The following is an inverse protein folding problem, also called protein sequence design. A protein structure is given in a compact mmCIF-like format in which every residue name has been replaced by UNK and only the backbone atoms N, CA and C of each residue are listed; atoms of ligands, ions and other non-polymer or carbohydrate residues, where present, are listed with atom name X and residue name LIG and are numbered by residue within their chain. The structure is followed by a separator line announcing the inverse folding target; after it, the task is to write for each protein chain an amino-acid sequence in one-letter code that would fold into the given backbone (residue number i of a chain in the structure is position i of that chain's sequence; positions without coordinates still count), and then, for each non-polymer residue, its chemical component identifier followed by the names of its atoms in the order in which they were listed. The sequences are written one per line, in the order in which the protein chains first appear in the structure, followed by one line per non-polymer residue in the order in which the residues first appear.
data_IF_217249948413
#
_entry.id   IF_217249948413
#
_cell.length_a   1.000
_cell.length_b   1.000
_cell.length_c   1.000
_cell.angle_alpha   90.00
_cell.angle_beta   90.00
_cell.angle_gamma   90.00
#
_symmetry.space_group_name_H-M   'P 1'
#
loop_
_entity.id
_entity.type
_entity.pdbx_description
1 polymer ?
#
# COMPACT_ATOMS: atom_id res chain seq x y z
N UNK A 1 -67.26 -22.99 -6.38
CA UNK A 1 -67.19 -22.00 -7.35
C UNK A 1 -65.00 -21.86 -6.53
N UNK A 2 -64.49 -22.00 -7.95
CA UNK A 2 -63.07 -21.50 -8.33
C UNK A 2 -62.15 -21.28 -7.19
N UNK A 3 -60.82 -22.06 -6.78
CA UNK A 3 -60.10 -22.31 -8.22
C UNK A 3 -58.72 -23.64 -7.20
N UNK A 4 -58.35 -24.66 -7.45
CA UNK A 4 -56.86 -24.85 -7.42
C UNK A 4 -55.76 -24.32 -7.69
N UNK A 5 -54.73 -24.37 -6.93
CA UNK A 5 -53.23 -24.15 -6.97
C UNK A 5 -52.25 -23.95 -6.59
N UNK A 6 -51.58 -24.54 -5.40
CA UNK A 6 -50.37 -25.00 -5.74
C UNK A 6 -49.12 -24.15 -6.19
N UNK A 7 -47.98 -23.83 -5.48
CA UNK A 7 -46.84 -23.90 -6.05
C UNK A 7 -45.87 -23.01 -5.18
N UNK A 8 -45.03 -23.45 -4.22
CA UNK A 8 -43.77 -22.90 -3.58
C UNK A 8 -43.66 -21.46 -3.03
N UNK A 9 -42.51 -21.76 -1.72
CA UNK A 9 -41.82 -20.84 -1.39
C UNK A 9 -41.22 -19.72 -2.12
N UNK A 10 -41.15 -18.59 -1.05
CA UNK A 10 -39.97 -17.83 -0.97
C UNK A 10 -40.27 -17.47 0.35
N UNK A 11 -39.23 -18.22 1.07
CA UNK A 11 -39.35 -17.34 2.54
C UNK A 11 -38.23 -16.15 2.34
N UNK A 12 -38.63 -15.17 2.02
CA UNK A 12 -37.97 -13.63 2.06
C UNK A 12 -37.88 -13.64 3.58
N UNK A 13 -36.17 -14.25 3.20
CA UNK A 13 -35.20 -13.64 4.49
C UNK A 13 -34.97 -12.65 4.16
N UNK A 14 -35.52 -11.45 4.93
CA UNK A 14 -34.89 -10.06 4.94
C UNK A 14 -33.40 -10.27 5.79
N UNK A 15 -32.64 -11.15 5.58
CA UNK A 15 -31.06 -11.02 5.80
C UNK A 15 -31.09 -9.38 5.67
N UNK A 16 -31.22 -8.82 6.64
CA UNK A 16 -30.28 -7.69 7.26
C UNK A 16 -28.80 -8.44 6.98
N UNK A 17 -28.25 -8.38 6.33
CA UNK A 17 -26.72 -8.50 6.34
C UNK A 17 -26.14 -7.24 7.27
N UNK A 18 -25.80 -7.52 8.61
CA UNK A 18 -24.83 -6.38 8.80
C UNK A 18 -24.27 -6.69 8.16
N UNK A 19 -24.17 -5.56 7.37
CA UNK A 19 -22.52 -5.38 6.51
C UNK A 19 -21.56 -5.41 7.44
N UNK A 20 -20.82 -6.35 7.22
CA UNK A 20 -19.40 -6.56 8.05
C UNK A 20 -18.87 -5.21 7.70
N UNK A 21 -18.97 -4.35 8.52
CA UNK A 21 -18.51 -3.12 8.44
C UNK A 21 -16.82 -3.33 8.11
N UNK A 22 -15.82 -2.73 7.60
CA UNK A 22 -14.79 -2.81 7.35
C UNK A 22 -14.27 -2.71 9.10
N UNK A 23 -13.43 -3.99 9.06
CA UNK A 23 -12.56 -3.91 10.41
C UNK A 23 -11.58 -3.13 9.91
N UNK A 24 -11.65 -2.06 11.34
CA UNK A 24 -11.02 -0.35 11.32
C UNK A 24 -9.31 -0.96 10.67
N UNK A 25 -8.92 -0.67 9.43
CA UNK A 25 -7.71 -0.90 8.85
C UNK A 25 -6.59 -0.60 10.06
N UNK A 26 -5.97 -1.07 10.47
CA UNK A 26 -5.05 -0.27 11.33
C UNK A 26 -4.01 -0.24 10.65
N UNK A 27 -4.05 1.20 10.49
CA UNK A 27 -2.88 1.97 9.37
C UNK A 27 -1.77 1.16 10.35
N UNK A 28 -0.90 1.18 9.38
CA UNK A 28 0.41 0.96 10.13
C UNK A 28 1.24 2.21 9.69
N UNK A 29 1.91 2.75 10.60
CA UNK A 29 2.37 4.08 10.44
C UNK A 29 4.12 4.16 11.26
N UNK A 30 4.70 4.57 10.57
CA UNK A 30 6.25 4.44 10.72
C UNK A 30 6.73 5.78 11.64
N UNK A 31 7.32 6.01 12.65
CA UNK A 31 7.92 7.10 13.34
C UNK A 31 9.12 6.96 13.44
N UNK A 32 9.19 8.32 13.06
CA UNK A 32 10.96 8.50 13.31
C UNK A 32 11.62 8.61 14.82
N UNK A 33 12.46 8.14 15.15
CA UNK A 33 13.12 7.91 16.55
C UNK A 33 13.89 9.45 16.74
N UNK A 34 14.48 9.87 15.88
CA UNK A 34 14.96 11.22 16.18
C UNK A 34 13.67 12.41 16.58
N UNK A 35 12.86 12.68 15.61
CA UNK A 35 12.24 13.83 15.86
C UNK A 35 10.70 13.51 16.54
N UNK A 36 10.32 12.42 16.02
CA UNK A 36 8.81 11.65 16.47
C UNK A 36 7.99 12.14 15.67
N UNK A 37 8.47 12.38 13.67
CA UNK A 37 7.89 12.51 12.91
C UNK A 37 6.89 11.27 12.22
N UNK A 38 5.89 11.06 11.86
CA UNK A 38 4.87 9.98 11.48
C UNK A 38 4.62 10.05 10.49
N UNK A 39 4.56 8.78 9.46
CA UNK A 39 3.30 9.07 8.63
C UNK A 39 3.10 7.73 8.63
N UNK A 40 1.69 7.60 7.61
CA UNK A 40 0.97 5.98 7.51
C UNK A 40 1.39 5.40 5.80
N UNK A 41 1.57 4.23 5.88
CA UNK A 41 1.88 3.49 5.33
C UNK A 41 1.07 4.06 3.70
N UNK A 42 -0.68 4.20 4.14
CA UNK A 42 -1.26 4.60 3.00
C UNK A 42 -0.55 5.74 2.38
N UNK A 43 -0.05 7.12 3.42
CA UNK A 43 0.22 8.27 2.89
C UNK A 43 1.35 8.01 2.05
N UNK A 44 1.81 7.34 2.51
CA UNK A 44 3.66 6.99 1.53
C UNK A 44 3.26 6.63 0.32
N UNK A 45 2.62 5.83 0.50
CA UNK A 45 1.97 5.09 -0.84
C UNK A 45 1.47 5.84 -2.00
N UNK A 46 0.54 7.26 -1.55
CA UNK A 46 -0.07 8.68 -2.27
C UNK A 46 1.24 9.42 -2.25
N UNK A 47 1.67 9.64 -1.71
CA UNK A 47 3.29 10.35 -2.09
C UNK A 47 4.06 10.00 -2.99
N UNK A 48 4.76 8.23 -2.99
CA UNK A 48 5.25 7.36 -4.19
C UNK A 48 4.51 7.72 -5.23
N UNK A 49 3.34 7.37 -5.60
CA UNK A 49 2.58 7.12 -6.28
C UNK A 49 2.93 8.90 -7.09
N UNK A 50 2.71 10.00 -6.84
CA UNK A 50 2.70 10.74 -7.09
C UNK A 50 4.30 11.76 -7.54
N UNK A 51 5.38 10.83 -7.17
CA UNK A 51 6.50 11.63 -7.27
C UNK A 51 7.00 10.65 -8.62
N UNK A 52 8.66 10.66 -8.73
CA UNK A 52 9.33 10.17 -9.50
C UNK A 52 8.87 8.64 -9.60
N UNK A 53 8.97 7.69 -8.54
CA UNK A 53 8.82 6.83 -8.52
C UNK A 53 7.54 5.84 -9.31
N UNK A 54 6.15 6.57 -8.96
CA UNK A 54 5.45 6.34 -9.84
C UNK A 54 4.94 6.56 -11.47
N UNK A 55 6.17 7.21 -11.88
CA UNK A 55 6.00 7.46 -13.02
C UNK A 55 7.13 6.63 -14.23
N UNK A 56 8.25 6.24 -13.18
CA UNK A 56 8.94 5.66 -14.03
C UNK A 56 9.08 3.91 -13.50
N UNK A 57 7.92 3.52 -12.56
CA UNK A 57 7.89 2.21 -11.98
C UNK A 57 6.50 2.06 -11.54
N UNK A 58 6.56 0.41 -11.47
CA UNK A 58 5.31 0.68 -10.68
C UNK A 58 5.42 -0.06 -9.21
N UNK A 59 4.19 0.91 -8.25
CA UNK A 59 4.46 0.48 -6.74
C UNK A 59 3.78 -0.66 -6.24
N UNK A 60 5.05 -1.35 -5.73
CA UNK A 60 4.59 -3.13 -5.34
C UNK A 60 4.06 -2.86 -3.65
N UNK A 61 3.28 -3.45 -3.62
CA UNK A 61 2.66 -3.89 -1.72
C UNK A 61 3.52 -4.32 -1.07
N UNK A 62 5.22 -4.53 -1.21
CA UNK A 62 5.98 -5.12 -0.64
C UNK A 62 7.14 -3.05 0.12
N UNK A 63 6.79 -3.13 1.34
CA UNK A 63 7.45 -2.11 2.06
C UNK A 63 8.08 -2.45 3.38
N UNK A 64 9.10 -1.34 3.76
CA UNK A 64 9.59 -1.29 5.14
C UNK A 64 9.45 -0.34 6.08
N UNK A 65 9.11 0.16 7.38
CA UNK A 65 9.29 1.46 7.43
C UNK A 65 10.90 1.36 8.54
N UNK A 66 12.07 2.10 8.25
CA UNK A 66 12.92 2.57 8.79
C UNK A 66 12.74 3.69 9.50
N UNK A 67 12.71 3.33 10.60
CA UNK A 67 12.45 4.45 11.54
C UNK A 67 13.65 5.27 12.55
N UNK A 68 14.83 4.59 12.47
CA UNK A 68 16.15 5.73 12.57
C UNK A 68 16.89 6.17 11.56
N UNK A 69 15.89 6.38 10.11
CA UNK A 69 16.28 7.20 9.53
C UNK A 69 14.82 8.49 9.05
N UNK A 70 13.91 7.76 9.47
CA UNK A 70 12.22 8.27 9.14
C UNK A 70 12.05 8.03 7.92
N UNK A 71 11.89 6.66 7.13
CA UNK A 71 11.24 6.58 6.03
C UNK A 71 10.96 5.39 5.70
N UNK A 72 10.12 5.41 4.57
CA UNK A 72 9.68 4.50 4.13
C UNK A 72 10.22 3.96 2.64
N UNK A 73 9.99 2.62 2.76
CA UNK A 73 11.04 1.64 1.32
C UNK A 73 10.16 0.67 1.02
N UNK A 74 9.49 1.63 -0.29
CA UNK A 74 8.59 1.07 -0.99
C UNK A 74 9.14 0.06 -2.22
N UNK A 75 9.07 -1.10 -2.62
CA UNK A 75 9.51 -1.48 -3.44
C UNK A 75 8.79 -1.59 -5.00
N UNK A 76 10.05 -1.10 -5.97
CA UNK A 76 9.36 -0.93 -7.46
C UNK A 76 9.52 -1.90 -8.39
N UNK A 77 8.61 -2.00 -9.29
CA UNK A 77 8.57 -2.74 -10.38
C UNK A 77 9.28 -2.01 -11.61
N UNK A 78 10.74 -1.93 -11.67
CA UNK A 78 11.48 -0.92 -13.00
C UNK A 78 12.91 -1.77 -12.93
N UNK A 79 12.86 -2.40 -14.29
CA UNK A 79 14.54 -3.05 -14.73
C UNK A 79 15.92 -2.25 -14.96
N UNK A 80 16.14 -2.47 -13.79
CA UNK A 80 17.99 -2.05 -14.32
C UNK A 80 18.59 -3.35 -13.58
N UNK A 81 20.16 -3.61 -14.50
CA UNK A 81 20.50 -4.97 -14.30
C UNK A 81 21.49 -4.72 -13.08
N UNK A 82 21.52 -5.76 -12.42
CA UNK A 82 22.20 -5.87 -10.90
C UNK A 82 21.67 -4.64 -9.80
N UNK A 83 20.17 -4.04 -10.40
CA UNK A 83 19.69 -3.12 -9.35
C UNK A 83 18.47 -3.93 -8.50
N UNK A 84 18.05 -3.46 -6.97
CA UNK A 84 16.46 -3.92 -6.64
C UNK A 84 16.16 -2.61 -6.50
N UNK A 85 15.26 -1.99 -7.04
CA UNK A 85 14.74 -0.71 -6.69
C UNK A 85 13.87 -0.54 -6.04
N UNK A 86 13.68 0.90 -5.09
CA UNK A 86 12.27 0.96 -4.32
C UNK A 86 12.35 2.27 -3.99
N UNK A 87 11.36 2.97 -3.89
CA UNK A 87 10.81 4.64 -3.51
C UNK A 87 11.35 4.31 -2.18
N UNK A 88 11.80 5.81 -1.97
CA UNK A 88 12.69 5.62 -0.46
C UNK A 88 11.45 7.27 0.00
N UNK A 89 10.55 7.14 0.56
CA UNK A 89 9.23 8.30 0.92
C UNK A 89 9.83 8.42 2.63
N UNK A 90 10.69 10.20 2.41
CA UNK A 90 10.94 10.71 3.62
C UNK A 90 9.68 11.22 4.30
N UNK A 91 9.52 10.53 5.97
CA UNK A 91 8.36 11.01 6.51
C UNK A 91 8.56 13.05 6.70
N UNK A 92 9.36 13.69 7.50
CA UNK A 92 9.72 14.73 7.47
C UNK A 92 9.34 16.07 6.41
N UNK A 93 10.10 15.80 5.61
CA UNK A 93 9.84 16.65 4.16
C UNK A 93 8.50 16.27 3.22
N UNK A 94 8.17 15.34 3.26
CA UNK A 94 7.04 14.27 2.46
C UNK A 94 7.68 14.34 0.77
N UNK A 95 8.98 14.04 0.61
CA UNK A 95 9.76 13.59 -0.49
C UNK A 95 9.70 12.26 -0.43
N UNK A 96 10.11 11.96 -2.22
CA UNK A 96 10.09 10.48 -2.19
C UNK A 96 11.43 10.78 -3.69
N UNK A 97 11.94 9.81 -3.44
CA UNK A 97 12.96 9.14 -4.75
C UNK A 97 13.08 7.57 -4.98
N UNK A 98 13.87 7.48 -5.77
CA UNK A 98 13.98 5.74 -6.29
C UNK A 98 15.62 5.17 -5.86
N UNK A 99 16.14 4.91 -5.05
CA UNK A 99 16.82 4.19 -4.21
C UNK A 99 17.17 2.65 -4.92
N UNK A 100 18.27 2.30 -5.90
CA UNK A 100 18.49 1.44 -6.81
C UNK A 100 19.19 0.58 -6.36
N UNK A 101 19.24 0.74 -4.94
CA UNK A 101 20.25 -0.60 -3.99
C UNK A 101 20.83 -1.82 -5.07
N UNK A 102 21.76 -1.28 -6.05
CA UNK A 102 22.72 -1.92 -7.18
C UNK A 102 23.93 -3.33 -6.13
N UNK A 103 24.15 -4.12 -6.63
CA UNK A 103 25.50 -4.60 -6.28
C UNK A 103 26.00 -4.74 -7.28
N UNK A 104 27.31 -5.39 -7.13
CA UNK A 104 27.85 -5.68 -8.85
C UNK A 104 28.48 -4.84 -9.85
N UNK A 105 29.20 -3.59 -9.54
CA UNK A 105 29.65 -2.84 -10.43
C UNK A 105 30.59 -3.06 -10.38
N UNK A 106 31.37 -3.97 -10.97
CA UNK A 106 32.88 -4.74 -11.03
C UNK A 106 33.35 -3.55 -12.48
N UNK A 107 33.78 -2.29 -12.81
CA UNK A 107 34.09 -2.05 -13.81
C UNK A 107 35.21 -3.05 -15.03
N UNK A 108 34.94 -3.40 -16.08
CA UNK A 108 36.09 -3.92 -16.91
C UNK A 108 37.09 -2.44 -17.39
#
# INVERSE_FOLDING_TARGET
MKRLAIILSIMLLLTVACDEGDNPTDQETCIDTENGAQMTIEEALQIAQDSECGKDGTIKSTYMCNPDTGTWWIDLEIEKEGCNPACVVEIDDRTAEINWRCTGVIPE
#
